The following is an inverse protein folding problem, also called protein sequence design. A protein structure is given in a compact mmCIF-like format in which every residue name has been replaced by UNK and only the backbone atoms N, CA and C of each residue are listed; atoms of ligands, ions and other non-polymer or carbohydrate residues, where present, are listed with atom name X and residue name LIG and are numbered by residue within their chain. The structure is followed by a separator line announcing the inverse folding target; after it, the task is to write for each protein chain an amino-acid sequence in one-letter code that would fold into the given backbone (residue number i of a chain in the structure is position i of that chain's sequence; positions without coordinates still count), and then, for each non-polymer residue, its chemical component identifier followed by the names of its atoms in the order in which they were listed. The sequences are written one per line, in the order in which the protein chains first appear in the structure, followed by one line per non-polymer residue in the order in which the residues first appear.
data_IF_524306523386
#
_entry.id   IF_524306523386
#
_cell.length_a   1.000
_cell.length_b   1.000
_cell.length_c   1.000
_cell.angle_alpha   90.00
_cell.angle_beta   90.00
_cell.angle_gamma   90.00
#
_symmetry.space_group_name_H-M   'P 1'
#
loop_
_entity.id
_entity.type
_entity.pdbx_description
1 polymer ?
#
# COMPACT_ATOMS: atom_id res chain seq x y z
N UNK A 1 27.34 -9.72 1.82
CA UNK A 1 28.15 -10.21 2.10
C UNK A 1 28.15 -11.50 1.58
N UNK A 2 29.20 -12.09 0.76
CA UNK A 2 28.56 -13.79 0.39
C UNK A 2 28.53 -14.60 2.19
N UNK A 3 27.52 -15.27 2.14
CA UNK A 3 27.42 -16.33 3.17
C UNK A 3 27.89 -17.11 3.16
N UNK A 4 29.21 -17.84 3.25
CA UNK A 4 30.17 -18.71 3.58
C UNK A 4 29.49 -19.60 4.41
N UNK A 5 28.76 -19.55 4.98
CA UNK A 5 27.51 -20.69 5.70
C UNK A 5 26.59 -21.54 5.00
N UNK A 6 26.25 -21.05 4.18
CA UNK A 6 25.05 -21.23 3.35
C UNK A 6 25.91 -22.43 2.01
N UNK A 7 27.35 -21.82 1.39
CA UNK A 7 27.78 -22.37 0.78
C UNK A 7 28.42 -23.55 1.09
N UNK A 8 28.80 -23.40 2.45
CA UNK A 8 29.91 -25.11 3.08
C UNK A 8 28.68 -25.66 3.10
N UNK A 9 27.18 -25.75 3.71
CA UNK A 9 26.21 -26.58 4.04
C UNK A 9 25.64 -26.66 2.85
N UNK A 10 25.95 -26.09 1.58
CA UNK A 10 25.22 -26.73 0.33
C UNK A 10 26.26 -27.71 -0.44
N UNK A 11 27.32 -27.21 -0.04
CA UNK A 11 28.86 -28.11 -0.94
C UNK A 11 29.00 -29.73 -0.29
N UNK A 12 28.66 -29.37 1.36
CA UNK A 12 28.83 -30.60 1.87
C UNK A 12 27.57 -31.47 1.86
N UNK A 13 26.21 -31.09 1.77
CA UNK A 13 24.87 -31.55 1.24
C UNK A 13 25.35 -32.68 -0.38
N UNK A 14 25.65 -31.21 -1.12
CA UNK A 14 25.97 -31.96 -3.14
C UNK A 14 26.80 -33.21 -2.80
N UNK A 15 27.63 -33.19 -2.18
CA UNK A 15 28.94 -34.42 -1.98
C UNK A 15 28.56 -34.76 -1.17
N UNK A 16 27.65 -35.20 -0.46
CA UNK A 16 27.79 -36.21 0.94
C UNK A 16 27.93 -37.53 0.15
N UNK A 17 27.37 -38.08 -0.75
CA UNK A 17 27.79 -39.48 -1.48
C UNK A 17 29.29 -39.87 -1.80
N UNK A 18 30.07 -39.11 -2.65
CA UNK A 18 31.31 -39.20 -2.23
C UNK A 18 31.90 -39.21 -1.42
N UNK A 19 32.12 -37.98 -0.17
CA UNK A 19 32.60 -38.50 1.32
C UNK A 19 32.10 -40.08 1.77
N UNK A 20 31.14 -40.69 1.50
CA UNK A 20 30.67 -42.09 1.90
C UNK A 20 31.13 -42.64 1.24
N UNK A 21 31.53 -42.73 0.17
CA UNK A 21 32.53 -43.71 -0.87
C UNK A 21 33.80 -43.48 -0.35
N UNK A 22 34.71 -42.29 0.12
CA UNK A 22 35.59 -42.26 0.04
C UNK A 22 36.33 -42.85 1.70
N UNK A 23 35.05 -43.14 2.96
CA UNK A 23 35.40 -43.46 4.13
C UNK A 23 34.90 -44.71 4.02
N UNK A 24 34.07 -45.42 3.17
CA UNK A 24 34.18 -46.99 2.97
C UNK A 24 34.99 -47.37 2.40
N UNK A 25 36.08 -46.82 1.32
CA UNK A 25 37.34 -47.01 0.34
C UNK A 25 38.25 -47.23 1.98
N UNK A 26 38.25 -45.99 2.77
CA UNK A 26 39.16 -45.61 3.88
C UNK A 26 39.05 -46.85 4.99
N UNK A 27 37.92 -47.31 5.54
CA UNK A 27 37.67 -48.44 6.04
C UNK A 27 38.05 -49.65 5.26
N UNK A 28 37.91 -49.77 4.43
CA UNK A 28 38.09 -51.69 3.50
C UNK A 28 39.81 -51.56 3.78
N UNK A 29 40.64 -49.95 3.26
CA UNK A 29 42.12 -49.96 3.39
C UNK A 29 42.51 -50.90 5.01
N UNK A 30 41.74 -50.21 5.76
CA UNK A 30 42.11 -50.20 6.94
C UNK A 30 42.26 -52.04 7.60
N UNK A 31 41.05 -52.37 7.18
CA UNK A 31 40.70 -53.94 7.89
C UNK A 31 41.29 -54.23 7.01
N UNK A 32 41.65 -54.33 5.65
CA UNK A 32 42.58 -54.89 4.73
C UNK A 32 44.09 -55.16 5.29
N UNK A 33 44.54 -54.39 5.98
CA UNK A 33 45.87 -53.84 7.15
C UNK A 33 45.66 -54.53 8.59
N UNK A 34 44.61 -54.69 8.93
CA UNK A 34 43.98 -55.54 10.19
C UNK A 34 44.26 -57.47 9.52
N UNK A 35 43.90 -57.75 8.61
CA UNK A 35 44.26 -59.01 8.23
C UNK A 35 45.03 -59.08 7.77
N UNK A 36 46.05 -58.81 7.30
CA UNK A 36 46.99 -59.45 6.50
C UNK A 36 48.29 -58.13 7.25
N UNK A 37 48.91 -58.50 8.42
CA UNK A 37 49.81 -57.89 9.05
C UNK A 37 51.27 -57.70 8.84
N UNK A 38 51.51 -58.80 7.63
CA UNK A 38 52.89 -59.20 7.24
C UNK A 38 53.02 -57.94 5.84
N UNK A 39 51.53 -57.66 5.31
CA UNK A 39 52.02 -56.64 4.25
C UNK A 39 51.68 -55.00 4.95
N UNK A 40 51.45 -55.41 6.03
CA UNK A 40 50.63 -53.74 6.85
C UNK A 40 50.94 -52.23 6.18
N UNK A 41 53.03 -52.59 6.37
CA UNK A 41 53.27 -51.41 6.20
C UNK A 41 52.88 -50.70 4.43
N UNK A 42 52.81 -51.40 3.10
CA UNK A 42 52.18 -51.40 1.96
C UNK A 42 50.77 -50.97 1.97
N UNK A 43 50.32 -51.35 2.94
CA UNK A 43 48.85 -50.59 3.08
C UNK A 43 48.56 -49.18 3.66
N UNK A 44 49.49 -48.96 4.39
CA UNK A 44 49.90 -47.76 5.48
C UNK A 44 50.26 -46.82 4.08
N UNK A 45 51.27 -47.37 3.07
CA UNK A 45 51.98 -46.29 2.23
C UNK A 45 50.70 -45.91 1.13
N UNK A 46 49.99 -47.26 0.87
CA UNK A 46 48.97 -47.09 -0.18
C UNK A 46 47.98 -46.15 0.21
N UNK A 47 47.65 -46.02 1.43
CA UNK A 47 46.46 -45.22 2.24
C UNK A 47 46.93 -43.66 2.78
N UNK A 48 48.14 -43.75 2.88
CA UNK A 48 48.78 -42.14 2.66
C UNK A 48 48.55 -41.16 1.32
N UNK A 49 49.32 -42.12 0.64
CA UNK A 49 49.40 -41.63 -0.88
C UNK A 49 47.96 -41.65 -1.54
N UNK A 50 47.10 -42.27 -1.22
CA UNK A 50 45.67 -42.17 -1.85
C UNK A 50 44.95 -41.01 -1.00
N UNK A 51 44.90 -41.40 0.36
CA UNK A 51 44.92 -39.80 1.20
C UNK A 51 45.36 -38.17 0.91
N UNK A 52 46.34 -38.34 0.29
CA UNK A 52 47.07 -37.21 0.21
C UNK A 52 46.33 -36.70 -1.80
N UNK A 53 46.28 -37.85 -2.34
CA UNK A 53 45.94 -37.52 -3.35
C UNK A 53 44.01 -37.07 -3.55
N UNK A 54 43.15 -37.50 -2.85
CA UNK A 54 42.32 -37.55 -2.30
C UNK A 54 41.96 -35.93 -1.67
N UNK A 55 43.23 -35.14 -0.70
CA UNK A 55 42.96 -33.99 -0.13
C UNK A 55 43.17 -32.76 -1.31
N UNK A 56 44.01 -33.27 -2.24
CA UNK A 56 44.74 -32.46 -3.31
C UNK A 56 43.16 -32.19 -4.44
N UNK A 57 42.72 -33.38 -4.46
CA UNK A 57 41.58 -33.28 -5.44
C UNK A 57 39.99 -32.35 -4.32
N UNK A 58 39.96 -32.52 -3.23
CA UNK A 58 38.86 -31.72 -2.67
C UNK A 58 39.51 -30.61 -2.35
N UNK A 59 40.83 -30.15 -2.45
CA UNK A 59 40.88 -28.93 -2.26
C UNK A 59 40.92 -28.28 -3.56
N UNK A 60 41.30 -28.67 -4.89
CA UNK A 60 40.60 -28.30 -5.76
C UNK A 60 39.18 -28.33 -6.15
N UNK A 61 38.65 -28.98 -5.59
CA UNK A 61 37.22 -29.22 -6.31
C UNK A 61 35.73 -28.28 -5.52
N UNK A 62 36.34 -28.08 -4.05
CA UNK A 62 36.43 -26.72 -3.41
C UNK A 62 36.85 -25.50 -4.20
N UNK A 63 37.99 -25.01 -4.48
CA UNK A 63 38.45 -23.64 -5.17
C UNK A 63 37.90 -23.28 -6.40
N UNK A 64 37.42 -24.46 -7.16
CA UNK A 64 36.65 -24.29 -8.50
C UNK A 64 35.08 -24.19 -8.07
N UNK A 65 33.93 -24.57 -7.23
CA UNK A 65 32.87 -24.57 -7.09
C UNK A 65 32.55 -22.89 -6.01
N UNK A 66 33.73 -22.92 -5.38
CA UNK A 66 34.42 -21.41 -4.43
C UNK A 66 34.05 -20.26 -5.45
N UNK A 67 34.37 -20.37 -6.74
CA UNK A 67 35.08 -20.03 -7.67
C UNK A 67 33.50 -19.47 -8.26
N UNK A 68 32.25 -20.60 -8.51
CA UNK A 68 31.32 -20.55 -9.18
C UNK A 68 30.18 -20.02 -8.31
N UNK A 69 30.35 -20.54 -7.17
CA UNK A 69 29.57 -19.74 -6.28
C UNK A 69 29.47 -18.44 -6.52
N UNK A 70 31.12 -17.65 -6.81
CA UNK A 70 31.21 -16.21 -6.11
C UNK A 70 30.96 -15.59 -7.37
N UNK A 71 30.78 -16.14 -8.68
CA UNK A 71 30.40 -15.71 -9.25
C UNK A 71 29.64 -15.60 -10.08
N UNK A 72 28.21 -16.65 -9.41
CA UNK A 72 26.49 -16.19 -9.57
C UNK A 72 26.04 -15.39 -8.41
N UNK A 73 26.40 -15.65 -7.31
CA UNK A 73 26.29 -14.24 -6.25
C UNK A 73 26.46 -12.89 -6.56
N UNK A 74 27.53 -12.89 -7.21
CA UNK A 74 27.85 -11.42 -7.72
C UNK A 74 27.37 -10.77 -8.91
N UNK A 75 27.57 -11.67 -10.21
CA UNK A 75 27.25 -11.07 -11.52
C UNK A 75 25.68 -12.04 -11.83
N UNK A 76 25.18 -12.58 -11.22
CA UNK A 76 23.90 -13.49 -11.72
C UNK A 76 23.59 -13.81 -12.76
N UNK A 77 24.75 -14.03 -13.83
CA UNK A 77 24.64 -14.68 -15.19
C UNK A 77 25.96 -15.75 -15.07
N UNK A 78 25.27 -17.07 -15.14
CA UNK A 78 25.67 -18.44 -15.19
C UNK A 78 25.24 -18.68 -16.83
N UNK A 79 26.52 -19.40 -17.41
CA UNK A 79 25.71 -20.55 -18.45
C UNK A 79 26.00 -21.78 -18.04
N UNK A 80 24.78 -22.31 -17.79
CA UNK A 80 24.34 -23.68 -17.28
C UNK A 80 25.63 -24.64 -18.09
N UNK A 81 26.44 -25.53 -17.28
CA UNK A 81 27.58 -26.74 -17.57
C UNK A 81 27.28 -28.17 -17.89
N UNK A 82 26.14 -27.97 -16.70
CA UNK A 82 25.55 -30.02 -16.83
C UNK A 82 24.50 -29.56 -17.18
N UNK A 83 23.95 -31.21 -18.15
CA UNK A 83 22.56 -31.01 -19.31
C UNK A 83 21.80 -30.71 -18.11
N UNK A 84 21.88 -31.21 -16.49
CA UNK A 84 20.84 -31.16 -15.42
C UNK A 84 20.43 -29.35 -15.24
N UNK A 85 21.53 -29.09 -15.83
CA UNK A 85 21.49 -27.37 -15.46
C UNK A 85 21.08 -26.99 -16.52
N UNK A 86 21.45 -27.25 -17.40
CA UNK A 86 20.39 -26.31 -18.73
C UNK A 86 18.68 -26.92 -18.77
N UNK A 87 18.51 -28.37 -18.42
CA UNK A 87 16.81 -28.13 -18.53
C UNK A 87 16.70 -27.33 -17.11
N UNK A 88 17.22 -27.46 -15.77
CA UNK A 88 16.32 -26.97 -14.57
C UNK A 88 16.14 -25.71 -15.56
N UNK A 89 17.63 -24.22 -16.06
CA UNK A 89 17.45 -22.92 -16.36
C UNK A 89 16.00 -22.67 -16.94
N UNK A 90 15.90 -23.87 -18.16
CA UNK A 90 15.20 -23.48 -19.21
C UNK A 90 13.41 -23.67 -18.69
N UNK A 91 13.42 -24.42 -17.72
CA UNK A 91 12.29 -24.58 -17.18
C UNK A 91 12.04 -23.41 -15.60
N UNK A 92 13.15 -23.17 -15.13
CA UNK A 92 13.08 -21.40 -14.49
C UNK A 92 12.70 -20.51 -15.57
N UNK A 93 13.33 -20.26 -16.68
CA UNK A 93 12.99 -19.20 -17.64
C UNK A 93 11.32 -19.32 -18.15
N UNK A 94 11.03 -20.26 -18.17
CA UNK A 94 9.77 -20.75 -18.58
C UNK A 94 8.65 -20.28 -17.63
N UNK A 95 8.69 -20.54 -16.52
CA UNK A 95 7.89 -19.99 -15.18
C UNK A 95 8.42 -19.22 -15.04
N UNK A 96 9.83 -18.13 -15.21
CA UNK A 96 9.23 -16.40 -14.98
C UNK A 96 8.82 -15.92 -16.15
N UNK A 97 8.84 -16.68 -17.78
CA UNK A 97 7.69 -16.21 -18.66
C UNK A 97 6.56 -16.13 -18.32
N UNK A 98 5.98 -17.20 -17.94
CA UNK A 98 4.64 -17.48 -17.50
C UNK A 98 3.81 -16.46 -16.31
N UNK A 99 5.13 -16.47 -15.11
CA UNK A 99 4.53 -15.37 -14.33
C UNK A 99 4.49 -14.13 -14.98
N UNK A 100 5.59 -13.63 -15.50
CA UNK A 100 5.68 -12.29 -16.00
C UNK A 100 4.12 -12.15 -16.67
N UNK A 101 3.63 -12.96 -17.69
CA UNK A 101 2.67 -13.30 -18.51
C UNK A 101 1.47 -13.28 -17.92
N UNK A 102 1.22 -13.86 -16.54
CA UNK A 102 0.25 -14.28 -15.70
C UNK A 102 0.12 -12.86 -15.15
N UNK A 103 1.04 -11.97 -14.55
CA UNK A 103 0.93 -10.72 -13.81
C UNK A 103 0.77 -9.45 -15.37
N UNK A 104 1.17 -9.72 -16.12
CA UNK A 104 0.80 -8.71 -17.17
C UNK A 104 -0.89 -8.77 -17.37
N UNK A 105 -1.24 -9.84 -17.53
CA UNK A 105 -2.67 -10.36 -17.96
C UNK A 105 -3.68 -9.58 -16.63
N UNK A 106 -3.12 -10.06 -15.20
CA UNK A 106 -3.57 -9.39 -14.17
C UNK A 106 -3.97 -7.95 -14.16
N UNK A 107 -2.76 -7.19 -14.65
CA UNK A 107 -2.64 -5.62 -15.08
C UNK A 107 -3.61 -5.46 -16.26
N UNK A 108 -3.53 -6.08 -16.88
CA UNK A 108 -4.32 -5.60 -18.00
C UNK A 108 -6.21 -5.40 -17.38
N UNK A 109 -6.30 -6.61 -17.21
CA UNK A 109 -7.58 -6.51 -16.58
C UNK A 109 -7.98 -5.73 -15.60
N UNK A 110 -7.02 -5.32 -14.51
CA UNK A 110 -7.42 -4.10 -13.96
C UNK A 110 -7.45 -2.80 -14.42
N UNK A 111 -6.51 -2.51 -15.08
CA UNK A 111 -6.66 -1.33 -15.56
C UNK A 111 -8.28 -1.31 -17.06
N UNK A 112 -8.31 -2.51 -17.18
CA UNK A 112 -9.85 -2.37 -18.21
C UNK A 112 -11.10 -2.34 -17.67
N UNK A 113 -10.80 -2.84 -15.96
CA UNK A 113 -12.00 -2.53 -14.79
C UNK A 113 -11.60 -0.56 -14.62
N UNK A 114 -10.67 -0.64 -14.39
CA UNK A 114 -10.69 0.77 -14.32
C UNK A 114 -11.42 1.98 -15.21
N UNK A 115 -10.99 1.41 -16.40
CA UNK A 115 -11.83 2.39 -17.45
C UNK A 115 -12.95 2.23 -18.08
N UNK A 116 -13.31 0.73 -17.23
CA UNK A 116 -15.03 0.80 -17.39
C UNK A 116 -15.82 1.69 -16.45
N UNK A 117 -15.39 1.40 -15.07
CA UNK A 117 -15.57 1.89 -14.06
C UNK A 117 -15.97 3.69 -14.26
N UNK A 118 -14.82 3.95 -14.78
CA UNK A 118 -14.79 5.58 -15.18
C UNK A 118 -15.40 6.15 -16.13
N UNK A 119 -15.48 5.30 -17.46
CA UNK A 119 -16.51 5.44 -18.13
C UNK A 119 -18.05 5.56 -17.75
N UNK A 120 -18.16 3.94 -16.71
CA UNK A 120 -19.70 4.25 -15.99
C UNK A 120 -20.06 5.21 -14.97
N UNK A 121 -19.09 5.64 -14.60
CA UNK A 121 -19.14 7.16 -13.69
C UNK A 121 -19.71 8.45 -14.63
N UNK A 122 -18.92 8.73 -15.70
CA UNK A 122 -19.32 9.80 -16.68
C UNK A 122 -20.55 9.62 -16.97
N UNK A 123 -20.65 8.37 -17.47
CA UNK A 123 -22.70 8.03 -18.06
C UNK A 123 -23.24 8.48 -17.10
N UNK A 124 -23.08 8.49 -15.42
CA UNK A 124 -24.09 8.69 -14.24
C UNK A 124 -24.50 9.86 -14.27
N UNK A 125 -23.06 11.07 -14.87
CA UNK A 125 -23.26 12.20 -14.43
C UNK A 125 -24.34 13.21 -14.98
N UNK A 126 -24.41 12.61 -16.29
CA UNK A 126 -25.07 12.75 -17.30
C UNK A 126 -26.91 12.91 -17.03
N UNK A 127 -27.51 11.73 -16.57
CA UNK A 127 -28.91 11.54 -16.07
C UNK A 127 -28.51 12.45 -14.37
N UNK A 128 -27.84 12.85 -13.68
CA UNK A 128 -27.91 13.39 -12.76
C UNK A 128 -28.21 15.26 -12.79
N UNK A 129 -27.49 15.32 -14.02
CA UNK A 129 -27.70 16.93 -14.57
C UNK A 129 -29.45 16.94 -15.20
N UNK A 130 -29.46 15.72 -15.59
CA UNK A 130 -30.94 15.84 -16.70
C UNK A 130 -31.76 15.75 -15.25
N UNK A 131 -31.53 14.98 -14.36
CA UNK A 131 -32.50 15.38 -12.44
C UNK A 131 -32.45 16.47 -11.95
N UNK A 132 -31.57 17.06 -12.06
CA UNK A 132 -31.50 18.78 -11.69
C UNK A 132 -32.21 19.64 -12.16
N UNK A 133 -32.71 19.83 -13.91
CA UNK A 133 -33.25 20.31 -14.47
C UNK A 133 -34.74 20.13 -14.42
N UNK A 134 -34.75 19.00 -14.10
CA UNK A 134 -36.45 18.38 -13.69
C UNK A 134 -37.02 19.21 -12.65
N UNK A 135 -35.97 18.69 -11.66
CA UNK A 135 -36.56 19.18 -9.85
C UNK A 135 -36.29 20.35 -10.07
N UNK A 136 -36.05 21.15 -11.04
CA UNK A 136 -35.68 22.74 -10.95
C UNK A 136 -36.86 23.15 -11.43
N UNK A 137 -38.20 22.17 -12.26
CA UNK A 137 -39.28 22.86 -12.65
C UNK A 137 -40.68 22.57 -11.59
N UNK A 138 -40.00 21.38 -10.35
CA UNK A 138 -41.12 21.03 -9.26
C UNK A 138 -41.73 22.58 -8.49
N UNK A 139 -42.83 22.85 -8.81
CA UNK A 139 -43.48 23.84 -8.18
C UNK A 139 -43.45 23.49 -7.20
N UNK A 140 -43.83 22.63 -5.69
CA UNK A 140 -44.01 22.68 -5.04
C UNK A 140 -42.66 22.37 -4.04
N UNK A 141 -42.07 23.34 -2.88
CA UNK A 141 -40.95 24.28 -1.91
C UNK A 141 -40.38 22.88 -1.96
N UNK A 142 -41.12 22.27 -0.81
CA UNK A 142 -40.35 21.16 -0.17
C UNK A 142 -40.12 19.65 -0.66
N UNK A 143 -40.91 19.72 -1.47
CA UNK A 143 -40.44 18.14 -2.04
C UNK A 143 -39.12 18.81 -3.19
N UNK A 144 -39.07 19.76 -4.07
CA UNK A 144 -38.15 20.69 -4.49
C UNK A 144 -36.85 20.55 -4.02
N UNK A 145 -36.69 20.98 -2.41
CA UNK A 145 -35.37 20.72 -1.51
C UNK A 145 -35.24 19.53 -1.38
N UNK A 146 -36.47 18.40 -1.10
CA UNK A 146 -35.74 17.38 -0.63
C UNK A 146 -35.28 16.26 -2.11
N UNK A 147 -35.76 16.74 -3.13
CA UNK A 147 -35.05 16.25 -4.31
C UNK A 147 -33.38 16.75 -4.57
N UNK A 148 -33.43 18.16 -4.35
CA UNK A 148 -32.37 18.44 -4.93
C UNK A 148 -31.23 18.11 -3.86
N UNK A 149 -31.39 17.59 -2.62
CA UNK A 149 -30.89 17.21 -1.57
C UNK A 149 -30.03 15.78 -2.16
N UNK A 150 -31.52 15.23 -2.53
CA UNK A 150 -30.74 13.75 -2.65
C UNK A 150 -30.51 13.19 -4.06
N UNK A 151 -30.46 14.77 -5.08
CA UNK A 151 -29.57 14.51 -6.42
C UNK A 151 -28.11 14.83 -5.62
N UNK A 152 -27.90 16.00 -4.98
CA UNK A 152 -26.57 16.26 -4.49
C UNK A 152 -25.71 15.18 -3.86
N UNK A 153 -26.39 14.24 -3.52
CA UNK A 153 -25.82 13.29 -2.70
C UNK A 153 -25.33 12.27 -3.70
N UNK A 154 -26.24 12.03 -4.09
CA UNK A 154 -25.90 11.04 -5.82
C UNK A 154 -25.02 11.59 -5.97
N UNK A 155 -24.67 12.68 -6.51
CA UNK A 155 -23.46 13.28 -7.30
C UNK A 155 -22.30 13.71 -6.39
N UNK A 156 -22.67 13.89 -5.02
CA UNK A 156 -21.06 13.53 -4.09
C UNK A 156 -20.72 11.82 -4.19
N UNK A 157 -21.50 11.04 -3.90
CA UNK A 157 -21.05 9.61 -3.94
C UNK A 157 -20.67 9.28 -5.53
N UNK A 158 -21.20 9.95 -6.75
CA UNK A 158 -20.47 9.69 -7.53
C UNK A 158 -18.91 10.01 -7.98
N UNK A 159 -18.89 11.55 -7.62
CA UNK A 159 -17.84 12.10 -7.22
C UNK A 159 -16.51 11.29 -6.39
N UNK A 160 -17.01 10.95 -5.70
CA UNK A 160 -16.48 9.89 -4.54
C UNK A 160 -15.91 8.58 -5.19
N UNK A 161 -16.56 7.87 -5.90
CA UNK A 161 -15.88 7.13 -6.83
C UNK A 161 -14.76 7.05 -7.41
N UNK A 162 -15.00 8.52 -8.45
CA UNK A 162 -14.18 9.06 -9.22
C UNK A 162 -12.77 9.22 -8.42
N UNK A 163 -12.39 9.80 -7.41
CA UNK A 163 -11.28 10.08 -6.76
C UNK A 163 -10.62 8.51 -6.23
N UNK A 164 -11.70 7.99 -5.82
CA UNK A 164 -11.31 6.58 -5.58
C UNK A 164 -10.92 6.17 -6.90
N UNK A 165 -10.86 5.90 -7.64
CA UNK A 165 -10.37 4.92 -8.68
C UNK A 165 -9.15 5.69 -9.34
N UNK A 166 -9.18 6.85 -9.12
CA UNK A 166 -8.03 7.67 -9.39
C UNK A 166 -7.12 8.05 -8.57
N UNK A 167 -7.37 7.18 -7.59
CA UNK A 167 -6.18 6.90 -6.35
C UNK A 167 -5.10 6.40 -6.97
N UNK A 168 -5.45 5.31 -7.70
CA UNK A 168 -4.37 4.02 -7.83
C UNK A 168 -3.19 4.71 -9.23
N UNK A 169 -3.64 5.78 -9.82
CA UNK A 169 -2.68 7.05 -10.73
C UNK A 169 -2.06 8.06 -10.24
N UNK A 170 -2.65 8.23 -8.58
CA UNK A 170 -2.28 9.38 -7.87
C UNK A 170 -1.02 10.34 -8.48
N UNK A 171 0.04 9.76 -8.47
CA UNK A 171 1.08 10.66 -8.94
C UNK A 171 1.40 11.25 -10.64
N UNK A 172 0.78 10.59 -11.35
CA UNK A 172 0.60 11.37 -12.74
C UNK A 172 0.04 12.50 -12.67
N UNK A 173 -0.73 13.17 -11.64
CA UNK A 173 -1.95 14.04 -11.74
C UNK A 173 -1.68 15.09 -10.64
N UNK A 174 -0.39 14.97 -9.86
CA UNK A 174 -0.27 16.14 -8.81
C UNK A 174 0.36 17.46 -9.36
N UNK A 175 -0.64 18.55 -9.05
CA UNK A 175 -0.07 20.12 -9.00
C UNK A 175 0.02 20.56 -8.01
N UNK A 176 1.18 20.59 -7.44
CA UNK A 176 1.45 21.49 -6.56
C UNK A 176 1.45 23.02 -6.62
N UNK A 177 0.79 23.66 -5.97
CA UNK A 177 0.40 25.51 -5.77
C UNK A 177 0.71 25.42 -4.31
N UNK A 178 0.54 26.85 -4.20
CA UNK A 178 0.26 28.03 -3.34
C UNK A 178 -1.15 28.32 -3.19
N UNK A 179 -1.48 27.50 -1.80
CA UNK A 179 -2.82 27.68 -1.54
C UNK A 179 -3.16 28.50 -0.27
N UNK A 180 -4.44 29.45 -0.40
CA UNK A 180 -4.99 30.12 0.80
C UNK A 180 -5.86 29.08 1.31
N UNK A 181 -5.88 28.24 2.69
CA UNK A 181 -6.31 27.67 3.55
C UNK A 181 -7.96 28.12 3.50
N UNK A 182 -7.79 29.76 3.60
CA UNK A 182 -9.51 30.46 4.05
C UNK A 182 -9.87 30.62 2.80
N UNK A 183 -9.63 30.02 1.36
CA UNK A 183 -10.36 30.26 0.66
C UNK A 183 -10.86 28.71 -0.31
N UNK A 184 -9.99 27.68 0.18
CA UNK A 184 -10.41 26.59 0.44
C UNK A 184 -11.42 26.26 0.83
N UNK A 185 -10.99 26.26 2.32
CA UNK A 185 -11.88 25.85 3.28
C UNK A 185 -13.64 26.83 3.09
N UNK A 186 -13.49 28.12 2.55
CA UNK A 186 -14.88 28.53 2.61
C UNK A 186 -15.27 28.36 1.05
N UNK A 187 -14.61 27.59 0.06
CA UNK A 187 -15.42 26.88 -0.98
C UNK A 187 -15.75 25.88 -0.67
N UNK A 188 -15.84 24.71 0.17
CA UNK A 188 -16.28 23.85 0.61
C UNK A 188 -17.44 24.14 1.30
N UNK A 189 -17.15 24.82 2.48
CA UNK A 189 -18.22 25.63 3.22
C UNK A 189 -19.12 26.08 2.66
N UNK A 190 -19.35 27.02 1.59
CA UNK A 190 -20.18 27.60 0.65
C UNK A 190 -20.69 26.57 -0.25
N UNK A 191 -20.35 25.34 -0.67
CA UNK A 191 -21.25 24.19 -1.44
C UNK A 191 -22.32 23.33 -0.37
N UNK A 192 -21.53 23.21 0.69
CA UNK A 192 -22.48 22.54 2.20
C UNK A 192 -23.32 23.53 2.44
N UNK A 193 -23.03 24.88 2.22
CA UNK A 193 -23.94 26.08 2.97
C UNK A 193 -25.35 25.78 3.35
N UNK A 194 -26.37 25.05 2.22
CA UNK A 194 -27.72 24.80 2.40
C UNK A 194 -27.98 23.88 3.40
N UNK A 195 -26.95 22.74 3.60
CA UNK A 195 -27.34 21.80 4.26
C UNK A 195 -27.20 22.08 5.93
N UNK A 196 -26.05 22.79 6.18
CA UNK A 196 -25.95 23.60 7.32
C UNK A 196 -27.50 24.10 7.83
N UNK A 197 -27.64 25.41 6.66
CA UNK A 197 -28.87 26.42 7.07
C UNK A 197 -29.94 25.27 7.35
N UNK A 198 -30.25 24.05 7.32
CA UNK A 198 -31.40 23.26 6.39
C UNK A 198 -31.57 21.92 8.29
N UNK A 199 -30.49 22.01 8.58
CA UNK A 199 -30.39 21.34 9.83
C UNK A 199 -30.34 22.22 11.19
N UNK A 200 -30.14 23.96 11.01
CA UNK A 200 -29.69 24.51 12.21
C UNK A 200 -28.59 24.81 12.48
N UNK A 201 -27.86 23.94 11.94
CA UNK A 201 -26.18 24.08 12.56
C UNK A 201 -25.28 25.50 12.07
N UNK A 202 -24.56 25.79 12.89
CA UNK A 202 -23.83 27.27 12.64
C UNK A 202 -22.34 26.44 12.07
N UNK A 203 -21.76 27.00 11.93
CA UNK A 203 -20.44 27.37 10.98
C UNK A 203 -19.24 28.97 11.35
N UNK A 204 -18.86 28.20 12.61
CA UNK A 204 -17.80 29.22 13.17
C UNK A 204 -15.93 29.42 12.32
N UNK A 205 -15.79 30.15 11.73
CA UNK A 205 -14.07 30.22 10.64
C UNK A 205 -13.29 31.32 11.67
N UNK A 206 -12.51 30.96 11.79
CA UNK A 206 -11.64 31.80 12.83
C UNK A 206 -10.02 31.26 12.06
N UNK A 207 -8.91 32.37 12.13
CA UNK A 207 -7.34 31.75 12.00
C UNK A 207 -7.28 31.19 10.50
N UNK A 208 -7.75 31.11 10.13
CA UNK A 208 -7.66 31.04 8.64
C UNK A 208 -6.89 31.38 7.63
N UNK A 209 -6.08 32.22 8.11
CA UNK A 209 -5.11 33.31 7.17
C UNK A 209 -3.76 32.74 7.13
N UNK A 210 -3.55 31.87 6.07
CA UNK A 210 -2.39 30.43 6.37
C UNK A 210 -2.08 30.44 4.60
N UNK A 211 -0.92 30.12 4.20
CA UNK A 211 -0.06 29.67 2.52
C UNK A 211 0.11 28.21 3.20
N UNK A 212 -0.12 27.31 2.17
CA UNK A 212 0.39 25.85 2.24
C UNK A 212 0.70 25.55 1.02
N UNK A 213 1.73 24.71 0.89
CA UNK A 213 2.04 24.52 -0.21
C UNK A 213 1.14 22.59 -0.10
N UNK A 214 0.38 22.93 -1.63
CA UNK A 214 -0.62 21.40 -1.99
C UNK A 214 -1.10 21.25 -2.73
N UNK A 215 -1.67 20.50 -3.40
CA UNK A 215 -2.48 20.03 -4.86
C UNK A 215 -3.53 20.39 -4.18
N UNK A 216 -4.35 21.71 -4.75
CA UNK A 216 -6.08 22.29 -4.59
C UNK A 216 -7.01 21.56 -4.55
N UNK A 217 -6.55 20.26 -5.95
CA UNK A 217 -8.29 19.27 -5.90
C UNK A 217 -8.09 18.43 -4.72
N UNK A 218 -6.88 17.68 -4.90
CA UNK A 218 -6.80 16.66 -3.87
C UNK A 218 -7.32 16.81 -2.14
N UNK A 219 -6.76 18.23 -2.11
CA UNK A 219 -7.08 18.93 -0.68
C UNK A 219 -8.50 19.19 -0.18
N UNK A 220 -9.10 19.85 -1.03
CA UNK A 220 -10.59 19.70 -1.22
C UNK A 220 -11.35 18.55 -1.23
N UNK A 221 -10.97 17.41 -1.73
CA UNK A 221 -12.10 15.53 -1.52
C UNK A 221 -11.92 15.70 0.17
N UNK A 222 -10.54 15.61 0.70
CA UNK A 222 -10.12 15.51 2.23
C UNK A 222 -11.37 16.09 2.94
N UNK A 223 -11.12 17.83 2.71
CA UNK A 223 -11.95 18.50 3.49
C UNK A 223 -13.73 17.92 3.00
N UNK A 224 -14.16 18.15 1.85
CA UNK A 224 -15.57 17.88 1.52
C UNK A 224 -15.87 16.70 2.29
N UNK A 225 -15.07 15.43 2.42
CA UNK A 225 -15.05 14.52 3.46
C UNK A 225 -15.15 14.21 4.76
N UNK A 226 -14.75 15.37 5.39
CA UNK A 226 -14.64 15.75 6.69
C UNK A 226 -15.55 16.74 6.67
N UNK A 227 -15.89 17.69 6.32
CA UNK A 227 -17.28 18.65 6.42
C UNK A 227 -18.59 17.04 6.44
N UNK A 228 -18.86 16.62 5.34
CA UNK A 228 -19.74 15.84 5.07
C UNK A 228 -19.77 14.72 5.86
N UNK A 229 -18.89 14.22 6.71
CA UNK A 229 -19.04 13.25 8.23
C UNK A 229 -19.57 14.43 9.16
N UNK A 230 -19.37 15.52 9.52
CA UNK A 230 -19.49 16.34 10.54
C UNK A 230 -20.98 17.31 10.23
N UNK A 231 -21.51 17.10 9.00
CA UNK A 231 -23.22 16.93 8.63
C UNK A 231 -23.95 15.91 9.11
N UNK A 232 -23.23 14.66 8.88
CA UNK A 232 -23.92 13.48 9.10
C UNK A 232 -24.31 13.02 10.06
N UNK A 233 -23.02 13.67 11.48
CA UNK A 233 -23.13 13.00 12.66
C UNK A 233 -23.79 13.97 13.62
N UNK A 234 -23.47 15.65 12.87
CA UNK A 234 -24.49 16.41 14.15
C UNK A 234 -25.40 16.74 14.03
N UNK A 235 -26.06 16.96 15.24
CA UNK A 235 -27.47 17.05 15.08
C UNK A 235 -28.06 18.76 15.54
N UNK A 236 -27.09 19.27 16.45
CA UNK A 236 -27.47 20.48 17.26
C UNK A 236 -25.91 20.78 17.65
N UNK A 237 -25.98 22.21 17.50
CA UNK A 237 -24.86 22.76 17.67
C UNK A 237 -23.98 23.49 16.49
N UNK A 238 -22.95 23.16 16.25
CA UNK A 238 -22.19 23.48 14.55
C UNK A 238 -20.75 23.04 14.17
N UNK A 239 -19.73 23.19 13.70
CA UNK A 239 -18.83 23.35 13.27
C UNK A 239 -17.57 24.59 13.49
N UNK A 240 -16.69 24.00 13.97
CA UNK A 240 -15.54 25.75 14.43
C UNK A 240 -14.61 24.82 13.38
N UNK A 241 -13.94 25.89 12.33
CA UNK A 241 -12.88 25.38 11.89
C UNK A 241 -11.77 26.45 11.98
N UNK A 242 -10.68 26.40 11.97
CA UNK A 242 -9.43 27.00 12.30
C UNK A 242 -8.08 26.71 12.26
N UNK A 243 -7.03 27.09 12.09
CA UNK A 243 -5.60 26.99 12.60
C UNK A 243 -5.21 26.89 13.73
N UNK A 244 -4.24 25.37 14.10
CA UNK A 244 -3.85 25.84 15.09
C UNK A 244 -2.55 25.32 14.93
N UNK A 245 -1.42 26.70 14.94
CA UNK A 245 0.18 26.26 14.04
C UNK A 245 0.33 26.19 12.78
N UNK A 246 0.59 24.85 12.66
CA UNK A 246 0.49 24.15 10.85
C UNK A 246 -0.43 23.57 11.08
N UNK A 247 -1.70 23.13 11.71
CA UNK A 247 -2.71 22.01 11.74
C UNK A 247 -3.69 22.65 11.33
N UNK A 248 -4.65 22.90 10.45
CA UNK A 248 -6.09 22.76 10.01
C UNK A 248 -6.77 21.97 11.03
N UNK A 249 -7.53 22.12 11.73
CA UNK A 249 -8.74 22.07 12.51
C UNK A 249 -9.91 21.89 12.13
N UNK A 250 -10.85 20.78 12.13
CA UNK A 250 -12.05 21.22 11.47
C UNK A 250 -12.72 20.21 13.08
N UNK A 251 -13.87 20.96 14.06
CA UNK A 251 -14.04 20.45 14.92
C UNK A 251 -15.82 20.42 15.19
N UNK A 252 -16.50 19.56 15.51
CA UNK A 252 -18.26 19.19 15.13
C UNK A 252 -18.46 18.78 16.84
N UNK A 253 -19.59 19.64 16.99
CA UNK A 253 -19.99 18.89 18.02
C UNK A 253 -21.39 17.71 17.86
N UNK A 254 -20.66 16.73 17.25
CA UNK A 254 -21.76 15.80 16.79
C UNK A 254 -21.56 14.71 17.85
N UNK A 255 -22.11 13.14 17.70
CA UNK A 255 -22.63 12.33 18.40
C UNK A 255 -20.86 11.62 18.68
N UNK A 256 -19.70 12.13 18.50
CA UNK A 256 -18.40 11.39 18.89
C UNK A 256 -18.45 10.20 18.39
N UNK A 257 -17.26 9.56 18.71
CA UNK A 257 -16.65 8.33 18.28
C UNK A 257 -16.00 7.80 19.78
N UNK A 258 -16.13 6.50 19.91
CA UNK A 258 -16.11 5.31 20.40
C UNK A 258 -14.28 5.33 21.09
N UNK A 259 -13.66 5.42 21.83
CA UNK A 259 -12.51 5.46 21.98
C UNK A 259 -11.38 4.08 21.13
N UNK A 260 -12.49 2.91 21.20
CA UNK A 260 -12.30 1.63 20.85
C UNK A 260 -11.96 1.77 19.19
N UNK A 261 -12.83 2.79 18.54
CA UNK A 261 -12.76 2.95 17.00
C UNK A 261 -12.35 3.72 16.49
N UNK A 262 -11.38 4.79 17.15
CA UNK A 262 -11.02 6.26 16.60
C UNK A 262 -9.88 5.63 15.63
N UNK A 263 -9.31 5.03 16.49
CA UNK A 263 -7.74 4.44 15.58
C UNK A 263 -8.19 3.43 14.29
N UNK A 264 -9.66 2.93 13.99
CA UNK A 264 -9.78 2.02 13.05
C UNK A 264 -10.88 2.93 12.13
N UNK A 265 -11.57 4.34 12.37
CA UNK A 265 -11.87 5.15 11.59
C UNK A 265 -11.48 5.24 10.36
N UNK A 266 -10.31 5.20 9.73
CA UNK A 266 -9.26 5.34 8.75
C UNK A 266 -9.13 4.09 7.85
N UNK A 267 -9.63 2.54 8.85
CA UNK A 267 -9.44 1.31 7.68
C UNK A 267 -10.44 1.27 6.96
N UNK A 268 -10.51 1.05 5.84
CA UNK A 268 -10.96 1.00 4.69
C UNK A 268 -12.32 0.09 4.78
N UNK A 269 -13.42 0.61 4.45
CA UNK A 269 -14.16 -0.28 4.82
C UNK A 269 -15.13 -0.15 6.32
N UNK A 270 -14.13 0.52 7.49
CA UNK A 270 -14.76 0.51 8.57
C UNK A 270 -15.95 1.50 8.71
N UNK A 271 -16.97 0.98 9.42
CA UNK A 271 -18.16 1.15 9.80
C UNK A 271 -18.41 1.40 10.99
N UNK A 272 -18.31 2.33 11.84
CA UNK A 272 -18.62 2.05 13.55
C UNK A 272 -19.95 1.62 14.01
N UNK A 273 -20.39 1.13 15.21
CA UNK A 273 -21.04 0.56 15.93
C UNK A 273 -22.68 1.67 14.88
N UNK A 274 -22.43 2.52 15.17
CA UNK A 274 -24.06 3.74 15.16
C UNK A 274 -23.73 3.72 13.50
N UNK A 275 -22.18 3.73 12.60
CA UNK A 275 -22.86 3.47 10.91
C UNK A 275 -23.44 2.30 10.38
N UNK A 276 -23.18 0.91 11.48
CA UNK A 276 -24.04 -0.15 10.97
C UNK A 276 -25.62 -0.15 11.15
N UNK A 277 -25.89 0.21 12.23
CA UNK A 277 -27.13 0.21 12.44
C UNK A 277 -28.03 1.39 11.88
N UNK A 278 -27.45 2.47 10.91
CA UNK A 278 -28.12 3.31 9.92
C UNK A 278 -28.03 3.00 8.42
N UNK A 279 -26.69 2.05 8.42
CA UNK A 279 -26.54 1.60 7.19
C UNK A 279 -25.81 3.16 6.07
N UNK A 280 -25.68 3.82 6.31
CA UNK A 280 -25.62 5.29 5.27
C UNK A 280 -23.90 5.54 5.24
N UNK A 281 -23.29 4.55 5.82
CA UNK A 281 -21.61 4.84 5.78
C UNK A 281 -20.90 3.55 4.80
N UNK A 282 -20.16 3.78 3.45
CA UNK A 282 -19.37 3.23 3.19
C UNK A 282 -18.16 2.37 3.93
N UNK A 283 -17.37 3.18 4.68
CA UNK A 283 -16.54 3.61 5.60
C UNK A 283 -14.99 3.75 4.29
N UNK A 284 -15.76 4.09 3.56
CA UNK A 284 -14.63 4.94 2.33
C UNK A 284 -14.08 6.01 2.11
N UNK A 285 -14.49 7.51 3.01
CA UNK A 285 -14.76 8.38 2.90
C UNK A 285 -13.38 8.90 4.38
N UNK A 286 -13.04 8.58 5.31
CA UNK A 286 -11.85 8.52 6.06
C UNK A 286 -11.02 7.77 5.74
N UNK A 287 -11.20 6.69 4.94
CA UNK A 287 -10.07 5.99 4.39
C UNK A 287 -9.32 7.02 3.07
N UNK A 288 -10.15 7.21 2.31
CA UNK A 288 -9.69 8.06 1.04
C UNK A 288 -8.96 9.13 1.70
N UNK A 289 -9.47 10.44 2.82
CA UNK A 289 -9.03 11.61 3.37
C UNK A 289 -7.39 11.48 3.69
N UNK A 290 -7.77 9.60 4.49
CA UNK A 290 -6.09 9.67 4.50
C UNK A 290 -5.18 9.27 3.98
N UNK A 291 -5.47 8.19 3.04
CA UNK A 291 -4.62 7.84 1.97
C UNK A 291 -4.16 9.29 0.62
N UNK A 292 -5.28 10.23 0.66
CA UNK A 292 -4.85 11.41 -0.15
C UNK A 292 -3.60 12.22 0.86
N UNK A 293 -3.98 12.78 2.00
CA UNK A 293 -3.31 13.32 3.01
C UNK A 293 -1.73 13.06 3.05
N UNK A 294 -1.76 11.97 2.88
CA UNK A 294 -0.51 10.47 3.25
C UNK A 294 0.33 11.28 1.82
N UNK A 295 0.09 10.76 1.13
CA UNK A 295 0.07 10.76 -0.47
C UNK A 295 0.94 12.43 -0.68
N UNK A 296 -0.05 13.58 -0.31
CA UNK A 296 0.48 14.61 -0.35
C UNK A 296 1.01 15.41 1.20
N UNK A 297 2.04 14.38 1.15
CA UNK A 297 2.74 14.48 2.95
C UNK A 297 2.30 15.64 4.13
N UNK A 298 1.03 14.96 4.06
CA UNK A 298 -0.03 16.11 5.54
C UNK A 298 -0.26 14.52 5.90
N UNK A 299 -0.22 14.89 7.53
CA UNK A 299 -0.41 14.24 8.59
C UNK A 299 -1.87 14.34 9.09
N UNK A 300 -3.13 13.46 9.05
CA UNK A 300 -4.15 13.74 9.08
C UNK A 300 -4.28 12.85 11.08
N UNK A 301 -5.07 13.40 11.68
CA UNK A 301 -5.54 12.31 13.02
C UNK A 301 -6.74 13.08 13.30
N UNK A 302 -7.28 12.20 14.56
CA UNK A 302 -8.58 12.54 14.85
C UNK A 302 -8.92 12.25 16.38
N UNK A 303 -9.87 13.27 17.32
CA UNK A 303 -9.49 13.21 18.37
C UNK A 303 -11.40 13.52 18.13
N UNK A 304 -11.66 12.57 19.53
CA UNK A 304 -13.03 12.10 19.24
C UNK A 304 -13.50 11.98 21.06
N UNK A 305 -15.20 12.08 21.63
CA UNK A 305 -15.30 12.30 22.63
C UNK A 305 -16.77 11.83 22.31
N UNK A 306 -17.60 10.77 22.94
CA UNK A 306 -18.97 10.55 22.50
C UNK A 306 -19.70 11.48 23.21
N UNK A 307 -20.27 11.77 22.51
CA UNK A 307 -21.04 12.75 23.39
C UNK A 307 -20.91 14.53 23.28
N UNK A 308 -19.36 14.35 23.06
CA UNK A 308 -19.07 16.22 22.84
C UNK A 308 -18.62 16.57 21.65
N UNK A 309 -18.35 15.51 20.74
CA UNK A 309 -18.16 15.39 19.13
C UNK A 309 -16.77 14.97 18.36
N UNK A 310 -16.39 15.00 17.88
CA UNK A 310 -14.95 15.27 16.97
C UNK A 310 -14.52 16.36 16.26
N UNK A 311 -13.00 16.47 16.53
CA UNK A 311 -11.83 16.62 16.18
C UNK A 311 -11.30 16.57 14.79
N UNK A 312 -10.89 16.33 13.74
CA UNK A 312 -10.04 16.01 12.59
C UNK A 312 -8.95 17.51 12.48
N UNK A 313 -7.87 16.70 12.88
CA UNK A 313 -6.66 18.00 12.63
C UNK A 313 -6.15 17.20 11.19
N UNK A 314 -5.96 18.35 10.39
CA UNK A 314 -4.47 18.24 9.16
C UNK A 314 -3.51 18.45 9.43
N UNK A 315 -2.39 18.01 9.74
CA UNK A 315 -0.64 18.71 9.95
C UNK A 315 -0.52 19.13 8.47
N UNK A 316 -0.01 20.49 8.32
CA UNK A 316 0.60 20.50 6.95
C UNK A 316 1.81 20.62 7.17
N UNK A 317 3.28 19.62 6.31
CA UNK A 317 4.64 19.69 6.56
C UNK A 317 4.76 20.77 5.43
N UNK A 318 5.81 21.37 6.18
CA UNK A 318 6.80 22.33 5.32
C UNK A 318 7.86 21.43 5.19
N UNK A 319 8.20 20.65 4.13
CA UNK A 319 9.57 20.40 3.43
C UNK A 319 10.05 21.27 2.64
N UNK A 320 11.13 22.34 3.35
CA UNK A 320 12.53 23.10 2.44
C UNK A 320 12.90 21.77 1.72
N UNK A 321 12.87 21.98 0.57
CA UNK A 321 13.82 20.78 -0.37
C UNK A 321 14.57 22.44 -0.70
N UNK A 322 15.86 21.52 -0.58
CA UNK A 322 17.10 22.03 -0.33
C UNK A 322 17.84 21.42 -2.19
N UNK A 323 17.59 21.92 -2.79
CA UNK A 323 18.06 21.14 -4.47
C UNK A 323 19.11 21.93 -4.07
N UNK A 324 20.35 21.20 -4.21
CA UNK A 324 21.68 21.21 -4.56
C UNK A 324 22.07 21.22 -6.24
#
# INVERSE_FOLDING_TARGET
MLDWKSFCLAYLRSRSRIFVYIFSLGFLVLLFQFLFASLGTYFLYFFLLSGFLTFLFLVWDIFAEAQVYRQEVLYAERDPKSPLECALAEKLEERESELYQKKSEAQSKLTDLLDYYTLWVHQIKTPIAASRLLVAEVSDREVKQQLEQEIFKIDSYTNLVLQYLRLESFHDDLVFEKVQVEDLVKEVVRKYALFFIQKGLTVNLHDLDKIIVTDKKWLLVVIEQILSNSLKYTKKGGLEIYMEGQELCIKDTGIGIKNSDVLRVFERGFSGYNGRLTQQSSGLGLYLSKKISEELGHQIRIESEVGKGTTVRIKFTEVKLVIE
#
